data_IF_967019262198
#
_entry.id   IF_967019262198
#
_cell.length_a   1.000
_cell.length_b   1.000
_cell.length_c   1.000
_cell.angle_alpha   90.00
_cell.angle_beta   90.00
_cell.angle_gamma   90.00
#
_symmetry.space_group_name_H-M   'P 1'
#
loop_
_entity.id
_entity.type
_entity.pdbx_description
1 polymer ?
#
# COMPACT_ATOMS: atom_id res chain seq x y z
N UNK A 1 -1.66 -5.54 -14.09
CA UNK A 1 -2.44 -4.75 -13.82
C UNK A 1 -2.49 -3.82 -12.68
N UNK A 2 -2.39 -3.12 -11.90
CA UNK A 2 -2.43 -2.54 -10.81
C UNK A 2 -3.85 -2.09 -10.44
N UNK A 3 -4.00 -1.61 -9.43
CA UNK A 3 -6.17 -1.61 -8.72
C UNK A 3 -6.49 -0.77 -9.41
N UNK A 4 -5.24 0.53 -9.27
CA UNK A 4 -5.54 1.73 -10.43
C UNK A 4 -6.41 1.51 -11.67
N UNK A 5 -5.67 0.64 -12.31
CA UNK A 5 -6.14 0.08 -13.80
C UNK A 5 -7.15 -0.85 -13.99
N UNK A 6 -7.25 -1.74 -12.66
CA UNK A 6 -8.85 -2.85 -12.50
C UNK A 6 -9.76 -1.63 -12.21
N UNK A 7 -9.45 -0.48 -11.53
CA UNK A 7 -10.71 0.73 -11.10
C UNK A 7 -11.04 0.81 -12.57
N UNK A 8 -10.51 1.11 -13.03
CA UNK A 8 -10.30 2.27 -14.59
C UNK A 8 -11.27 1.05 -15.41
N UNK A 9 -11.06 -0.18 -15.31
CA UNK A 9 -11.18 -1.06 -16.15
C UNK A 9 -12.71 -1.23 -16.05
N UNK A 10 -12.79 -1.60 -14.77
CA UNK A 10 -14.39 -1.72 -13.93
C UNK A 10 -14.88 -0.53 -14.51
N UNK A 11 -14.59 0.89 -13.93
CA UNK A 11 -15.40 1.82 -14.60
C UNK A 11 -16.09 2.13 -15.85
N UNK A 12 -15.19 1.55 -16.69
CA UNK A 12 -15.26 0.96 -18.29
C UNK A 12 -16.32 -0.04 -18.71
N UNK A 13 -16.32 -0.87 -17.74
CA UNK A 13 -16.62 -1.60 -18.25
C UNK A 13 -18.29 -1.60 -17.01
N UNK A 14 -18.15 -0.81 -16.64
CA UNK A 14 -19.46 -1.08 -15.41
C UNK A 14 -20.55 0.03 -16.01
N UNK A 15 -20.23 0.08 -17.37
CA UNK A 15 -21.01 0.97 -18.21
C UNK A 15 -21.72 0.04 -19.13
N UNK A 16 -21.18 -1.20 -19.04
CA UNK A 16 -21.52 -2.01 -20.32
C UNK A 16 -21.91 -3.31 -19.09
N UNK A 17 -21.86 -2.97 -17.97
CA UNK A 17 -22.23 -4.07 -17.96
C UNK A 17 -22.85 -4.91 -16.31
N UNK A 18 -23.70 -5.32 -16.68
CA UNK A 18 -23.98 -6.44 -15.80
C UNK A 18 -22.88 -7.17 -15.38
N UNK A 19 -22.20 -7.49 -16.31
CA UNK A 19 -20.54 -8.12 -15.73
C UNK A 19 -20.05 -7.44 -14.78
N UNK A 20 -20.57 -6.17 -14.43
CA UNK A 20 -20.09 -5.24 -13.99
C UNK A 20 -20.59 -5.78 -12.69
N UNK A 21 -22.06 -6.01 -12.56
CA UNK A 21 -22.08 -6.35 -10.74
C UNK A 21 -21.34 -7.71 -10.81
N UNK A 22 -20.66 -8.50 -11.51
CA UNK A 22 -19.81 -9.39 -10.80
C UNK A 22 -19.17 -9.33 -10.95
N UNK A 23 -18.13 -8.42 -11.65
CA UNK A 23 -16.64 -7.83 -11.23
C UNK A 23 -16.83 -6.61 -10.60
N UNK A 24 -17.31 -5.90 -10.07
CA UNK A 24 -17.12 -4.94 -8.82
C UNK A 24 -17.52 -6.26 -7.45
N UNK A 25 -18.39 -7.25 -7.62
CA UNK A 25 -18.04 -7.95 -6.85
C UNK A 25 -16.70 -9.02 -6.66
N UNK A 26 -16.22 -9.09 -7.40
CA UNK A 26 -14.89 -9.80 -7.27
C UNK A 26 -13.76 -8.97 -6.35
N UNK A 27 -14.02 -7.89 -7.15
CA UNK A 27 -12.96 -6.39 -6.48
C UNK A 27 -13.73 -6.07 -4.63
N UNK A 28 -14.58 -6.15 -4.63
CA UNK A 28 -15.09 -5.89 -3.17
C UNK A 28 -14.44 -7.50 -2.26
N UNK A 29 -14.73 -8.24 -3.47
CA UNK A 29 -14.40 -9.28 -2.00
C UNK A 29 -12.62 -9.64 -1.67
N UNK A 30 -12.13 -9.36 -3.02
CA UNK A 30 -10.33 -8.81 -2.60
C UNK A 30 -10.28 -8.02 -1.64
N UNK A 31 -10.71 -6.42 -1.95
CA UNK A 31 -10.52 -5.66 -1.51
C UNK A 31 -11.12 -6.04 0.50
N UNK A 32 -12.10 -6.70 0.58
CA UNK A 32 -12.55 -7.72 2.27
C UNK A 32 -11.50 -8.35 2.24
N UNK A 33 -10.71 -9.18 1.34
CA UNK A 33 -9.59 -10.07 1.84
C UNK A 33 -8.41 -9.50 2.70
N UNK A 34 -8.40 -7.87 2.13
CA UNK A 34 -7.38 -7.00 3.65
C UNK A 34 -7.11 -7.38 4.54
N UNK A 35 -6.42 -8.02 5.55
CA UNK A 35 -7.08 -8.20 6.65
C UNK A 35 -6.96 -6.69 7.44
N UNK A 36 -7.62 -6.16 8.48
CA UNK A 36 -7.71 -5.38 9.74
C UNK A 36 -6.50 -4.96 10.08
N UNK A 37 -5.81 -5.96 10.77
CA UNK A 37 -4.79 -6.25 10.80
C UNK A 37 -3.10 -5.37 10.24
N UNK A 38 -3.17 -5.59 8.90
CA UNK A 38 -2.61 -5.47 7.81
C UNK A 38 -2.78 -3.72 7.24
N UNK A 39 -3.94 -2.99 7.53
CA UNK A 39 -4.26 -2.21 7.60
C UNK A 39 -3.74 -1.18 8.67
N UNK A 40 -3.79 -1.80 10.08
CA UNK A 40 -3.39 -0.04 11.39
C UNK A 40 -1.58 -0.90 11.07
N UNK A 41 -1.72 -1.68 10.55
CA UNK A 41 0.39 -1.90 11.15
C UNK A 41 0.59 -1.24 9.68
N UNK A 42 0.38 -0.82 8.32
CA UNK A 42 0.61 0.62 7.73
C UNK A 42 0.51 1.51 7.79
N UNK A 43 -0.61 1.98 8.57
CA UNK A 43 -0.53 2.87 9.07
C UNK A 43 0.09 3.61 10.04
N UNK A 44 0.20 2.50 11.18
CA UNK A 44 1.45 2.56 11.87
C UNK A 44 3.07 3.05 11.73
N UNK A 45 3.07 2.12 10.82
CA UNK A 45 4.50 2.07 10.05
C UNK A 45 4.46 3.56 8.82
N UNK A 46 3.32 4.15 8.27
CA UNK A 46 3.93 5.28 7.93
C UNK A 46 3.72 6.71 8.88
N UNK A 47 2.86 6.31 10.27
CA UNK A 47 3.13 7.48 11.16
C UNK A 47 4.64 7.63 11.60
N UNK A 48 5.23 6.49 12.00
CA UNK A 48 6.56 6.09 12.36
C UNK A 48 7.56 6.75 11.55
N UNK A 49 7.41 6.39 9.85
CA UNK A 49 8.05 6.82 8.80
C UNK A 49 8.51 8.51 9.20
N UNK A 50 7.04 9.07 8.82
CA UNK A 50 7.15 10.23 8.71
C UNK A 50 7.59 11.10 10.01
N UNK A 51 7.99 10.65 11.30
CA UNK A 51 8.25 11.17 12.35
C UNK A 51 9.90 11.05 12.60
N UNK A 52 10.52 10.07 12.31
CA UNK A 52 11.41 9.27 11.82
C UNK A 52 12.35 10.81 10.55
N UNK A 53 11.70 10.72 9.49
CA UNK A 53 12.34 11.23 8.64
C UNK A 53 11.81 13.10 8.71
N UNK A 54 10.97 12.91 9.67
CA UNK A 54 10.30 14.65 9.78
C UNK A 54 9.73 15.37 8.59
N UNK A 55 8.97 14.70 8.14
CA UNK A 55 8.41 14.89 7.10
C UNK A 55 6.71 14.97 7.72
N UNK A 56 5.76 15.33 6.58
CA UNK A 56 4.56 15.01 7.07
C UNK A 56 3.83 13.65 6.54
N UNK A 57 2.76 13.15 7.44
CA UNK A 57 2.43 11.49 7.61
C UNK A 57 1.56 11.63 5.67
N UNK A 58 1.41 12.77 5.16
CA UNK A 58 0.79 12.69 3.35
C UNK A 58 2.37 12.69 2.39
N UNK A 59 3.44 13.10 3.04
CA UNK A 59 4.52 13.27 2.53
C UNK A 59 5.09 11.86 2.22
N UNK A 60 4.98 11.34 3.63
CA UNK A 60 5.42 9.71 3.74
C UNK A 60 4.40 8.79 2.87
N UNK A 61 3.40 9.17 3.05
CA UNK A 61 2.18 7.80 2.22
C UNK A 61 2.38 8.29 0.83
N UNK A 62 2.82 9.40 0.22
CA UNK A 62 3.15 9.73 -1.17
C UNK A 62 4.34 8.76 -1.58
N UNK A 63 5.08 9.43 -0.54
CA UNK A 63 6.31 8.63 -0.64
C UNK A 63 6.90 6.91 -1.05
N UNK A 64 5.65 6.46 0.19
CA UNK A 64 5.60 5.20 0.30
C UNK A 64 5.09 4.20 -1.08
N UNK A 65 3.50 5.42 -1.37
CA UNK A 65 3.13 4.51 -2.58
C UNK A 65 4.16 4.86 -3.62
N UNK A 66 4.89 5.85 -3.66
CA UNK A 66 5.72 6.00 -4.95
C UNK A 66 7.14 5.34 -5.26
N UNK A 67 7.36 4.96 -4.59
CA UNK A 67 8.69 3.92 -4.38
C UNK A 67 8.40 2.77 -3.63
N UNK A 68 7.60 2.19 -4.13
CA UNK A 68 6.43 0.78 -4.02
C UNK A 68 6.45 0.46 -2.51
N UNK A 69 7.01 1.35 -1.11
CA UNK A 69 6.82 0.54 0.17
C UNK A 69 5.78 0.33 0.39
N UNK A 70 4.44 0.91 0.24
CA UNK A 70 2.95 0.20 0.63
C UNK A 70 3.17 -1.17 0.05
N UNK A 71 3.39 -1.77 -1.42
CA UNK A 71 3.28 -2.74 -1.88
C UNK A 71 4.24 -3.71 -1.10
N UNK A 72 5.16 -3.21 -0.74
CA UNK A 72 6.63 -3.93 0.13
C UNK A 72 5.81 -4.87 1.46
N UNK A 73 5.17 -3.38 2.29
CA UNK A 73 4.68 -3.67 3.51
C UNK A 73 3.06 -4.58 3.42
N UNK A 74 2.58 -4.94 2.13
CA UNK A 74 1.15 -5.56 2.02
C UNK A 74 2.10 -7.06 2.18
N UNK A 75 2.89 -6.82 0.96
CA UNK A 75 3.18 -8.17 0.33
C UNK A 75 4.56 -9.20 1.50
N UNK A 76 4.94 -8.55 2.41
CA UNK A 76 5.68 -9.07 3.39
C UNK A 76 5.58 -8.85 4.74
N UNK A 77 3.86 -8.43 4.50
CA UNK A 77 3.63 -8.16 6.21
C UNK A 77 3.91 -9.40 7.39
N UNK A 78 3.86 -10.39 7.06
CA UNK A 78 3.87 -11.88 7.75
C UNK A 78 5.58 -11.71 8.29
N UNK A 79 6.02 -11.04 7.79
CA UNK A 79 7.73 -11.04 7.98
C UNK A 79 7.80 -9.63 8.98
N UNK A 80 7.32 -8.47 8.02
CA UNK A 80 7.46 -7.25 8.72
C UNK A 80 7.17 -6.78 10.01
N UNK A 81 5.59 -7.54 9.98
CA UNK A 81 4.99 -6.95 11.35
C UNK A 81 5.55 -7.73 12.82
N UNK A 82 6.38 -8.49 11.90
CA UNK A 82 7.37 -9.24 13.40
C UNK A 82 8.40 -8.64 14.17
N UNK A 83 9.25 -7.98 13.45
CA UNK A 83 10.34 -7.28 13.22
C UNK A 83 10.29 -5.51 14.60
N UNK A 84 11.07 -5.02 14.81
CA UNK A 84 10.27 -3.74 15.55
C UNK A 84 9.94 -2.76 14.33
N UNK A 85 9.39 -1.81 14.84
CA UNK A 85 9.06 -0.91 14.06
C UNK A 85 10.08 0.14 13.59
N UNK A 86 11.60 0.20 14.00
CA UNK A 86 12.62 0.78 13.49
C UNK A 86 13.35 -0.37 12.53
N UNK A 87 13.30 -1.90 12.58
CA UNK A 87 13.94 -2.34 11.70
C UNK A 87 13.10 -2.20 10.43
N UNK A 88 11.46 -2.26 10.94
CA UNK A 88 11.07 -1.96 9.64
C UNK A 88 10.91 -1.19 8.49
N UNK A 89 11.23 0.24 9.39
CA UNK A 89 11.21 1.47 8.73
C UNK A 89 12.65 1.35 8.11
N UNK A 90 14.07 0.87 8.60
CA UNK A 90 14.87 0.73 7.70
C UNK A 90 15.06 -0.33 6.58
N UNK A 91 13.96 -1.78 6.38
CA UNK A 91 14.04 -2.16 5.08
C UNK A 91 12.80 -0.98 4.20
N UNK A 92 12.07 -0.69 4.89
CA UNK A 92 11.70 -0.13 4.36
C UNK A 92 12.46 1.27 3.17
N UNK A 93 13.04 2.17 3.88
CA UNK A 93 13.69 3.07 3.47
C UNK A 93 14.81 2.80 2.34
N UNK A 94 15.20 0.94 2.63
CA UNK A 94 16.02 0.79 1.54
C UNK A 94 14.95 0.05 -0.08
N UNK A 95 13.93 -0.40 0.01
CA UNK A 95 13.24 -0.40 -0.48
C UNK A 95 12.51 0.92 -1.28
N UNK A 96 12.53 1.65 -0.42
CA UNK A 96 12.19 3.00 -1.30
C UNK A 96 13.63 3.47 -2.12
N UNK A 97 14.92 3.39 -1.73
CA UNK A 97 16.15 3.90 -2.35
C UNK A 97 16.22 2.61 -3.64
N UNK A 98 16.20 1.79 -3.84
CA UNK A 98 16.33 0.87 -4.47
C UNK A 98 14.95 0.69 -5.66
N UNK A 99 14.32 2.12 -5.51
CA UNK A 99 12.95 2.16 -6.34
C UNK A 99 12.98 3.68 -6.82
N UNK A 100 14.48 4.32 -6.31
CA UNK A 100 14.80 5.38 -7.06
C UNK A 100 14.30 6.42 -6.03
N UNK A 101 13.84 6.22 -5.16
CA UNK A 101 13.56 7.48 -4.06
C UNK A 101 14.77 7.66 -2.95
N UNK A 102 14.74 9.11 -3.14
CA UNK A 102 15.96 9.51 -2.37
C UNK A 102 15.19 10.48 -0.74
N UNK A 103 14.98 9.88 0.13
CA UNK A 103 14.09 10.42 1.27
C UNK A 103 15.23 10.87 2.14
N UNK A 104 15.58 12.18 2.17
CA UNK A 104 16.60 12.63 2.99
C UNK A 104 15.90 13.61 4.15
#
# INVERSE_FOLDING_TARGET
>A
MNIIAVCLTIKTITKVLDALGMYASVILQNTQAIDKNVIVYIVAVINEFAKIYHISVREANNNLIRFNGIDFLTEHYEAEHLLSLDDAIQDLTQVCLNNGGGIQ
#
